data_IF_123685350217
#
_entry.id   IF_123685350217
#
_cell.length_a   1.000
_cell.length_b   1.000
_cell.length_c   1.000
_cell.angle_alpha   90.00
_cell.angle_beta   90.00
_cell.angle_gamma   90.00
#
_symmetry.space_group_name_H-M   'P 1'
#
loop_
_entity.id
_entity.type
_entity.pdbx_description
1 polymer ?
#
# COMPACT_ATOMS: atom_id res chain seq x y z
N UNK A 1 4.09 -14.66 -62.85
CA UNK A 1 4.22 -13.49 -62.00
C UNK A 1 5.33 -13.71 -60.82
N UNK A 2 6.51 -13.98 -61.50
CA UNK A 2 7.74 -14.41 -60.21
C UNK A 2 8.59 -13.62 -60.52
N UNK A 3 9.43 -13.77 -61.91
CA UNK A 3 10.69 -13.10 -62.52
C UNK A 3 11.21 -11.87 -61.97
N UNK A 4 10.72 -11.26 -61.63
CA UNK A 4 11.53 -10.22 -60.94
C UNK A 4 11.78 -10.22 -59.38
N UNK A 5 11.48 -11.45 -58.76
CA UNK A 5 12.19 -11.39 -56.94
C UNK A 5 13.05 -12.47 -57.04
N UNK A 6 13.19 -13.29 -58.69
CA UNK A 6 14.26 -14.31 -59.02
C UNK A 6 15.44 -12.86 -59.50
N UNK A 7 15.33 -12.00 -59.48
CA UNK A 7 16.17 -11.23 -60.14
C UNK A 7 17.49 -10.56 -59.01
N UNK A 8 18.79 -10.50 -59.54
CA UNK A 8 19.92 -10.42 -58.54
C UNK A 8 19.90 -9.29 -57.70
N UNK A 9 19.03 -7.92 -58.43
CA UNK A 9 18.64 -6.72 -57.49
C UNK A 9 18.17 -7.21 -56.41
N UNK A 10 16.84 -8.06 -56.70
CA UNK A 10 15.85 -8.18 -55.89
C UNK A 10 16.13 -9.39 -54.36
N UNK A 11 16.98 -10.20 -54.91
CA UNK A 11 17.70 -11.08 -54.11
C UNK A 11 18.42 -9.65 -53.16
N UNK A 12 19.75 -9.22 -53.88
CA UNK A 12 20.34 -8.57 -52.79
C UNK A 12 20.36 -7.81 -51.97
N UNK A 13 18.86 -6.50 -52.79
CA UNK A 13 18.10 -6.10 -51.47
C UNK A 13 17.31 -6.70 -50.54
N UNK A 14 17.26 -7.76 -50.64
CA UNK A 14 16.52 -8.78 -49.58
C UNK A 14 17.43 -9.37 -48.82
N UNK A 15 18.88 -9.61 -48.98
CA UNK A 15 19.91 -9.88 -48.17
C UNK A 15 20.48 -8.44 -47.41
N UNK A 16 20.41 -7.85 -48.35
CA UNK A 16 20.78 -6.50 -46.97
C UNK A 16 20.15 -5.95 -46.37
N UNK A 17 18.57 -6.24 -46.71
CA UNK A 17 17.77 -5.77 -45.35
C UNK A 17 17.47 -6.55 -44.38
N UNK A 18 17.93 -7.73 -44.99
CA UNK A 18 17.69 -8.78 -43.94
C UNK A 18 19.05 -8.71 -42.80
N UNK A 19 20.12 -8.58 -43.66
CA UNK A 19 21.45 -8.11 -42.52
C UNK A 19 21.61 -7.05 -42.05
N UNK A 20 20.76 -6.04 -42.27
CA UNK A 20 20.75 -4.58 -41.29
C UNK A 20 19.56 -4.80 -40.47
N UNK A 21 18.40 -6.16 -40.74
CA UNK A 21 17.26 -6.03 -39.65
C UNK A 21 18.09 -6.80 -38.61
N UNK A 22 19.32 -8.13 -38.89
CA UNK A 22 19.82 -8.88 -38.07
C UNK A 22 21.10 -8.17 -37.47
N UNK A 23 21.39 -7.03 -37.77
CA UNK A 23 22.62 -6.34 -37.31
C UNK A 23 22.42 -6.23 -35.73
N UNK A 24 24.36 -6.79 -35.22
CA UNK A 24 24.16 -5.83 -34.01
C UNK A 24 25.03 -4.41 -34.26
N UNK A 25 23.94 -4.30 -33.29
CA UNK A 25 24.36 -2.26 -33.24
C UNK A 25 24.90 -1.97 -31.95
N UNK A 26 26.30 -2.24 -32.06
CA UNK A 26 27.47 -2.32 -30.88
C UNK A 26 27.22 -3.06 -30.09
N UNK A 27 26.93 -4.24 -30.62
CA UNK A 27 26.65 -5.44 -29.16
C UNK A 27 25.87 -5.19 -28.27
N UNK A 28 24.47 -4.21 -29.03
CA UNK A 28 23.51 -4.38 -27.79
C UNK A 28 22.24 -5.15 -28.75
N UNK A 29 22.59 -6.34 -29.73
CA UNK A 29 21.75 -6.82 -30.39
C UNK A 29 20.63 -6.28 -31.30
N UNK A 30 19.87 -7.25 -31.69
CA UNK A 30 18.83 -6.44 -32.23
C UNK A 30 17.49 -5.82 -31.62
N UNK A 31 16.94 -4.90 -32.03
CA UNK A 31 16.00 -3.90 -31.09
C UNK A 31 14.98 -4.91 -31.03
N UNK A 32 14.26 -5.22 -29.80
CA UNK A 32 13.16 -5.74 -30.26
C UNK A 32 12.03 -5.39 -29.24
N UNK A 33 10.84 -5.60 -29.58
CA UNK A 33 9.74 -4.65 -28.50
C UNK A 33 8.59 -6.36 -28.67
N UNK A 34 8.16 -6.15 -27.44
CA UNK A 34 7.21 -7.09 -27.19
C UNK A 34 5.15 -6.35 -27.78
N UNK A 35 4.92 -5.45 -27.85
CA UNK A 35 3.90 -4.59 -28.11
C UNK A 35 3.00 -5.34 -29.59
N UNK A 36 3.86 -5.56 -29.95
CA UNK A 36 3.63 -6.47 -31.74
C UNK A 36 2.42 -5.20 -32.26
N UNK A 37 1.44 -5.45 -32.44
CA UNK A 37 0.80 -4.53 -33.27
C UNK A 37 0.04 -3.18 -32.61
N UNK A 38 0.23 -2.94 -31.19
CA UNK A 38 -0.37 -2.48 -30.26
C UNK A 38 0.49 -1.18 -30.29
N UNK A 39 -0.18 -0.12 -30.73
CA UNK A 39 0.26 1.41 -30.43
C UNK A 39 0.92 2.04 -28.16
N UNK A 40 1.82 2.32 -28.26
CA UNK A 40 2.60 3.06 -26.68
C UNK A 40 0.76 4.01 -26.86
N UNK A 41 0.43 4.22 -26.85
CA UNK A 41 -1.37 5.04 -26.28
C UNK A 41 -2.46 3.85 -25.88
N UNK A 42 -2.38 2.76 -27.00
CA UNK A 42 -3.10 1.82 -26.21
C UNK A 42 -2.94 1.01 -25.04
N UNK A 43 -1.38 1.10 -24.89
CA UNK A 43 -0.49 0.28 -23.79
C UNK A 43 -0.96 0.66 -22.67
N UNK A 44 -0.88 2.47 -23.05
CA UNK A 44 -0.90 3.27 -21.72
C UNK A 44 -2.57 3.51 -20.82
N UNK A 45 -3.08 3.04 -21.95
CA UNK A 45 -4.47 3.21 -21.57
C UNK A 45 -4.54 1.87 -21.12
N UNK A 46 -4.67 0.82 -21.39
CA UNK A 46 -4.36 -0.76 -20.95
C UNK A 46 -4.20 -0.73 -19.75
N UNK A 47 -2.60 0.28 -19.36
CA UNK A 47 -2.27 0.02 -17.74
C UNK A 47 -3.09 1.32 -17.02
N UNK A 48 -3.62 2.44 -17.80
CA UNK A 48 -4.12 3.08 -16.79
C UNK A 48 -5.37 2.42 -15.84
N UNK A 49 -6.12 1.50 -17.14
CA UNK A 49 -7.40 0.97 -16.81
C UNK A 49 -6.90 -0.20 -15.48
N UNK A 50 -5.47 -0.87 -16.29
CA UNK A 50 -5.10 -1.84 -15.07
C UNK A 50 -4.88 -1.45 -13.62
N UNK A 51 -4.21 0.01 -13.58
CA UNK A 51 -3.59 0.55 -12.30
C UNK A 51 -4.54 1.23 -11.40
N UNK A 52 -5.77 1.78 -11.86
CA UNK A 52 -6.85 2.61 -11.79
C UNK A 52 -6.10 4.05 -11.60
N UNK A 53 -5.12 4.21 -12.62
CA UNK A 53 -4.51 5.87 -12.29
C UNK A 53 -3.72 6.20 -13.45
N UNK A 54 -3.07 7.03 -13.81
CA UNK A 54 -2.66 7.73 -15.14
C UNK A 54 -1.03 6.84 -15.26
N UNK A 55 -1.29 6.04 -16.35
CA UNK A 55 0.18 5.38 -16.35
C UNK A 55 1.62 5.98 -16.77
N UNK A 56 2.29 6.01 -15.85
CA UNK A 56 3.93 6.75 -16.57
C UNK A 56 4.29 6.43 -17.78
N UNK A 57 5.16 7.26 -18.49
CA UNK A 57 5.63 7.31 -19.45
C UNK A 57 6.61 5.87 -19.01
N UNK A 58 7.54 5.64 -18.07
CA UNK A 58 8.42 4.54 -17.96
C UNK A 58 7.85 3.43 -18.06
N UNK A 59 6.43 3.28 -16.93
CA UNK A 59 6.14 2.09 -17.34
C UNK A 59 5.09 1.84 -18.31
N UNK A 60 4.52 2.64 -18.87
CA UNK A 60 4.64 2.20 -20.38
C UNK A 60 5.74 1.48 -21.24
N UNK A 61 6.99 2.16 -21.30
CA UNK A 61 7.82 1.35 -21.39
C UNK A 61 8.19 0.41 -21.35
N UNK A 62 8.39 0.18 -19.61
CA UNK A 62 9.12 -1.05 -19.52
C UNK A 62 7.98 -2.30 -19.88
N UNK A 63 6.64 -2.50 -19.88
CA UNK A 63 5.59 -2.74 -20.46
C UNK A 63 5.77 -3.46 -21.72
N UNK A 64 5.98 -2.08 -22.47
CA UNK A 64 6.81 -2.45 -23.80
C UNK A 64 7.51 -3.22 -24.44
N UNK A 65 8.73 -3.35 -23.20
CA UNK A 65 9.95 -4.28 -23.39
C UNK A 65 10.25 -5.46 -22.39
N UNK A 66 9.42 -5.37 -21.63
CA UNK A 66 9.29 -6.71 -20.25
C UNK A 66 8.50 -7.46 -20.77
N UNK A 67 9.55 -8.90 -20.33
CA UNK A 67 8.12 -10.39 -21.24
C UNK A 67 7.30 -10.69 -19.67
N UNK A 68 7.09 -11.65 -19.62
CA UNK A 68 6.13 -11.98 -18.79
C UNK A 68 6.89 -12.31 -18.16
N UNK A 69 7.95 -12.99 -17.47
CA UNK A 69 9.04 -13.70 -16.72
C UNK A 69 10.25 -12.12 -16.44
N UNK A 70 9.81 -11.23 -16.60
CA UNK A 70 10.29 -9.40 -15.92
C UNK A 70 11.94 -9.58 -16.47
N UNK A 71 11.73 -10.30 -17.20
CA UNK A 71 13.00 -9.90 -18.66
C UNK A 71 13.04 -8.93 -19.46
N UNK A 72 13.89 -8.06 -19.67
CA UNK A 72 14.18 -7.18 -20.86
C UNK A 72 14.19 -7.84 -22.14
N UNK A 73 13.59 -7.56 -23.51
CA UNK A 73 13.52 -8.29 -24.46
C UNK A 73 14.67 -7.93 -25.46
N UNK A 74 15.13 -6.45 -25.18
CA UNK A 74 16.63 -5.77 -25.85
C UNK A 74 17.67 -5.69 -24.50
N UNK A 75 18.95 -5.30 -24.60
CA UNK A 75 19.73 -4.69 -24.10
C UNK A 75 19.77 -3.28 -24.06
N UNK A 76 19.31 -3.00 -25.02
CA UNK A 76 18.80 -1.56 -25.20
C UNK A 76 18.16 -0.68 -24.50
N UNK A 77 17.12 -1.41 -24.53
CA UNK A 77 15.66 -0.85 -23.45
C UNK A 77 16.05 -0.94 -21.78
N UNK A 78 16.49 -2.30 -21.58
CA UNK A 78 17.44 -2.44 -20.61
C UNK A 78 18.52 -0.96 -19.74
N UNK A 79 19.16 -0.64 -20.54
CA UNK A 79 20.45 0.11 -20.75
C UNK A 79 19.42 1.73 -20.17
N UNK A 80 18.06 1.73 -21.08
CA UNK A 80 17.56 3.48 -21.13
C UNK A 80 16.94 3.44 -19.78
N UNK A 81 16.30 2.38 -19.33
CA UNK A 81 15.41 2.28 -18.30
C UNK A 81 16.10 2.43 -16.82
N UNK A 82 17.44 1.45 -17.04
CA UNK A 82 18.49 1.84 -16.43
C UNK A 82 19.02 3.20 -15.45
N UNK A 83 19.45 3.91 -17.01
CA UNK A 83 19.53 5.26 -16.91
C UNK A 83 18.51 6.21 -16.92
N UNK A 84 17.25 5.94 -16.58
CA UNK A 84 15.93 6.73 -16.26
C UNK A 84 15.85 6.62 -14.88
N UNK A 85 15.67 5.19 -14.59
CA UNK A 85 15.66 5.17 -12.78
C UNK A 85 16.83 5.76 -12.13
N UNK A 86 17.99 5.61 -13.04
CA UNK A 86 19.23 6.23 -12.19
C UNK A 86 19.03 8.08 -11.90
N UNK A 87 18.31 8.36 -13.35
CA UNK A 87 18.06 10.00 -13.02
C UNK A 87 16.88 10.16 -12.52
N UNK A 88 15.86 9.16 -12.50
CA UNK A 88 15.32 9.81 -11.41
C UNK A 88 15.36 9.92 -10.24
N UNK A 89 15.60 8.94 -9.36
CA UNK A 89 16.52 9.19 -8.28
C UNK A 89 17.53 10.27 -8.03
N UNK A 90 18.18 10.71 -8.85
CA UNK A 90 18.75 12.03 -8.70
C UNK A 90 18.53 12.90 -8.86
N UNK A 91 17.24 13.00 -9.06
CA UNK A 91 16.50 14.70 -9.25
C UNK A 91 15.66 14.25 -8.18
N UNK A 92 15.23 12.96 -7.60
CA UNK A 92 14.34 13.11 -6.41
C UNK A 92 15.48 13.62 -5.34
N UNK A 93 16.88 13.08 -5.55
CA UNK A 93 17.32 13.06 -4.32
C UNK A 93 18.06 14.93 -4.20
N UNK A 94 18.02 15.30 -5.28
CA UNK A 94 18.60 16.91 -5.41
C UNK A 94 17.17 17.43 -5.12
N UNK A 95 16.02 17.68 -5.44
CA UNK A 95 14.73 18.12 -5.02
C UNK A 95 14.68 17.52 -3.19
N UNK A 96 15.06 16.85 -2.49
CA UNK A 96 14.66 16.33 -1.60
C UNK A 96 16.06 16.82 -0.92
N UNK A 97 17.16 17.53 -1.50
CA UNK A 97 18.25 18.56 -0.63
C UNK A 97 18.05 19.78 -0.47
N UNK A 98 17.83 20.16 0.26
CA UNK A 98 18.27 21.92 0.88
C UNK A 98 19.27 22.18 1.29
N UNK A 99 19.85 23.55 1.44
CA UNK A 99 20.83 24.43 2.33
C UNK A 99 20.41 24.77 3.21
N UNK A 100 21.06 25.05 4.74
CA UNK A 100 20.93 25.78 5.39
C UNK A 100 21.66 27.62 4.96
N UNK A 101 21.09 28.66 5.96
CA UNK A 101 21.92 29.73 5.41
C UNK A 101 23.75 29.61 6.16
N UNK A 102 24.38 28.60 6.42
CA UNK A 102 25.57 28.32 6.92
C UNK A 102 25.69 27.36 5.91
N UNK A 103 25.43 27.52 4.41
CA UNK A 103 25.92 26.57 3.73
C UNK A 103 26.05 24.95 3.48
N UNK A 104 25.37 24.44 4.87
CA UNK A 104 25.18 23.17 5.17
C UNK A 104 24.17 22.48 4.48
N UNK A 105 24.43 21.23 3.54
CA UNK A 105 23.43 20.09 2.45
C UNK A 105 23.05 18.97 3.39
N UNK A 106 21.03 19.35 3.89
CA UNK A 106 20.18 18.73 4.48
C UNK A 106 19.67 18.24 3.56
N UNK A 107 18.80 16.98 3.96
CA UNK A 107 17.90 15.73 3.56
C UNK A 107 18.41 15.16 2.38
N UNK A 108 18.01 13.85 2.03
CA UNK A 108 17.88 12.98 1.47
C UNK A 108 18.92 12.77 0.17
N UNK A 109 19.62 13.29 -0.78
CA UNK A 109 20.54 13.62 -1.13
C UNK A 109 21.93 14.05 -0.62
N UNK A 110 22.02 14.64 0.82
CA UNK A 110 23.01 14.86 1.33
C UNK A 110 23.66 13.67 2.30
N UNK A 111 22.45 12.23 2.20
CA UNK A 111 23.44 11.07 2.61
C UNK A 111 24.15 10.33 1.64
N UNK A 112 23.82 10.66 0.40
CA UNK A 112 24.45 9.80 -0.78
C UNK A 112 26.10 10.19 -0.45
N UNK A 113 26.46 10.88 -0.13
CA UNK A 113 27.92 11.19 -0.09
C UNK A 113 28.91 10.54 1.48
N UNK A 114 27.89 10.45 2.37
CA UNK A 114 27.91 9.75 3.66
C UNK A 114 28.09 7.90 3.45
N UNK A 115 26.67 7.81 2.54
CA UNK A 115 27.05 6.41 2.07
C UNK A 115 27.70 5.71 1.35
N UNK A 116 29.28 5.97 1.93
CA UNK A 116 30.26 4.90 0.95
C UNK A 116 30.18 3.88 2.53
N UNK A 117 29.44 2.88 2.27
CA UNK A 117 29.31 1.94 3.49
C UNK A 117 29.44 0.43 2.87
N UNK A 118 30.22 -0.18 2.98
CA UNK A 118 30.54 -1.55 3.06
C UNK A 118 29.04 -2.51 3.10
N UNK A 119 28.63 -3.30 2.27
CA UNK A 119 27.60 -3.87 2.12
C UNK A 119 27.61 -5.13 3.75
N UNK A 120 27.67 -4.34 5.09
CA UNK A 120 26.79 -5.49 5.95
C UNK A 120 25.58 -5.93 6.27
N UNK A 121 25.35 -6.74 5.87
CA UNK A 121 23.88 -7.34 6.07
C UNK A 121 22.74 -6.58 7.01
N UNK A 122 22.21 -5.66 7.18
CA UNK A 122 21.69 -5.50 8.44
C UNK A 122 20.86 -5.82 9.40
N UNK A 123 20.55 -7.75 8.57
CA UNK A 123 20.09 -8.59 9.93
C UNK A 123 21.04 -9.21 11.20
N UNK A 124 22.48 -8.81 10.60
CA UNK A 124 23.58 -9.13 11.30
C UNK A 124 23.63 -8.46 12.51
N UNK A 125 23.13 -6.99 12.58
CA UNK A 125 23.41 -5.73 13.93
C UNK A 125 22.73 -6.35 14.76
N UNK A 126 23.28 -6.19 16.07
CA UNK A 126 22.99 -6.54 17.08
C UNK A 126 21.91 -5.75 17.77
N UNK A 127 22.13 -4.76 17.11
CA UNK A 127 21.10 -3.38 17.51
C UNK A 127 19.47 -3.71 16.70
N UNK A 128 19.48 -4.36 15.36
CA UNK A 128 18.45 -4.87 15.01
C UNK A 128 17.37 -5.55 15.53
N UNK A 129 18.20 -6.96 16.00
CA UNK A 129 18.03 -7.86 16.55
C UNK A 129 17.35 -7.80 17.57
N UNK A 130 17.64 -6.63 18.88
CA UNK A 130 17.63 -6.15 20.02
C UNK A 130 16.44 -5.61 19.92
N UNK A 131 15.90 -4.79 18.79
CA UNK A 131 14.65 -3.73 18.40
C UNK A 131 13.76 -4.81 18.02
N UNK A 132 13.76 -5.81 17.32
CA UNK A 132 12.73 -6.68 16.82
C UNK A 132 12.52 -7.66 17.57
N UNK A 133 13.53 -8.03 18.67
CA UNK A 133 12.79 -8.44 19.93
C UNK A 133 11.71 -7.63 20.98
N UNK A 134 12.00 -6.14 21.00
CA UNK A 134 11.15 -5.22 21.93
C UNK A 134 9.71 -5.35 21.00
N UNK A 135 9.63 -5.16 19.81
CA UNK A 135 8.35 -4.82 18.89
C UNK A 135 8.02 -6.69 19.21
N UNK A 136 8.46 -7.58 19.27
CA UNK A 136 7.50 -9.17 19.69
C UNK A 136 6.79 -8.96 20.93
N UNK A 137 7.91 -8.60 21.90
CA UNK A 137 7.12 -8.26 23.34
C UNK A 137 6.42 -7.49 23.62
N UNK A 138 6.36 -6.28 22.99
CA UNK A 138 5.19 -5.48 23.08
C UNK A 138 3.89 -5.78 22.46
N UNK A 139 3.79 -7.08 20.93
CA UNK A 139 2.81 -7.47 20.24
C UNK A 139 2.24 -8.03 21.94
N UNK A 140 3.26 -9.56 22.44
CA UNK A 140 2.85 -10.27 23.15
C UNK A 140 1.92 -9.27 24.59
N UNK A 141 2.54 -8.57 24.97
CA UNK A 141 1.50 -7.66 26.23
C UNK A 141 0.90 -7.28 25.54
N UNK A 142 0.00 -6.32 24.15
CA UNK A 142 -0.98 -6.21 23.87
C UNK A 142 -1.82 -7.00 23.92
N UNK A 143 -1.49 -8.61 23.09
CA UNK A 143 -2.50 -9.46 23.52
C UNK A 143 -2.82 -10.32 24.68
N UNK A 144 -1.97 -10.16 25.43
CA UNK A 144 -2.00 -10.56 27.15
C UNK A 144 -3.16 -9.44 27.86
N UNK A 145 -2.86 -8.12 27.04
CA UNK A 145 -4.14 -6.81 27.48
C UNK A 145 -5.47 -7.18 27.27
N UNK A 146 -5.35 -7.86 26.10
CA UNK A 146 -6.61 -7.67 24.88
C UNK A 146 -7.28 -8.91 25.78
N UNK A 147 -6.85 -10.47 25.96
CA UNK A 147 -7.41 -11.53 26.88
C UNK A 147 -7.78 -11.05 28.20
N UNK A 148 -7.33 -10.11 28.80
CA UNK A 148 -7.72 -9.77 30.32
C UNK A 148 -8.88 -8.63 30.11
N UNK A 149 -9.16 -7.69 29.53
CA UNK A 149 -9.95 -7.00 28.75
C UNK A 149 -11.25 -7.66 28.45
N UNK A 150 -11.55 -8.60 27.51
CA UNK A 150 -12.61 -9.71 26.91
C UNK A 150 -12.91 -10.72 28.26
N UNK A 151 -11.96 -10.75 29.25
CA UNK A 151 -12.64 -11.50 30.08
C UNK A 151 -13.11 -10.97 30.98
N UNK A 152 -13.15 -9.42 31.40
CA UNK A 152 -13.42 -8.46 32.47
C UNK A 152 -14.83 -8.03 31.59
N UNK A 153 -14.82 -7.75 30.44
CA UNK A 153 -15.74 -7.20 29.95
C UNK A 153 -17.53 -8.73 29.73
N UNK A 154 -16.87 -10.13 29.70
CA UNK A 154 -17.45 -10.97 30.00
C UNK A 154 -18.45 -11.14 30.98
N UNK A 155 -17.52 -10.81 32.18
CA UNK A 155 -17.79 -10.71 33.84
C UNK A 155 -18.74 -9.41 33.93
N UNK A 156 -18.23 -7.90 33.12
CA UNK A 156 -19.71 -7.13 33.50
C UNK A 156 -21.02 -7.59 32.70
N UNK A 157 -20.97 -7.87 31.33
CA UNK A 157 -21.90 -8.37 30.88
C UNK A 157 -22.64 -9.84 31.58
N UNK A 158 -22.24 -10.56 32.66
CA UNK A 158 -23.09 -11.29 33.74
C UNK A 158 -23.37 -10.53 34.45
N UNK A 159 -22.64 -10.01 34.61
CA UNK A 159 -23.69 -8.69 36.08
C UNK A 159 -24.88 -8.03 35.53
N UNK A 160 -24.21 -7.01 34.43
CA UNK A 160 -25.71 -6.27 33.48
C UNK A 160 -26.49 -7.16 33.19
N UNK A 161 -26.41 -8.51 32.64
CA UNK A 161 -27.41 -9.16 32.73
C UNK A 161 -28.63 -9.83 33.82
N UNK A 162 -27.51 -10.27 34.96
CA UNK A 162 -28.26 -10.13 36.30
C UNK A 162 -28.96 -9.26 36.62
N UNK A 163 -28.68 -8.09 36.70
CA UNK A 163 -29.22 -6.86 37.27
C UNK A 163 -30.37 -6.40 35.92
N UNK A 164 -30.48 -6.66 34.81
CA UNK A 164 -30.98 -6.42 34.28
C UNK A 164 -32.04 -7.71 33.96
N UNK A 165 -32.09 -9.16 34.68
CA UNK A 165 -33.29 -9.73 34.71
C UNK A 165 -34.13 -8.86 36.32
N UNK A 166 -33.15 -8.99 37.35
CA UNK A 166 -33.55 -8.22 38.31
C UNK A 166 -34.68 -7.09 38.14
N UNK A 167 -34.21 -6.15 37.60
CA UNK A 167 -35.24 -4.86 36.96
C UNK A 167 -36.27 -5.21 36.31
N UNK A 168 -36.07 -6.56 35.08
CA UNK A 168 -37.44 -6.79 34.44
C UNK A 168 -38.79 -7.54 35.56
N UNK A 169 -37.99 -8.19 36.28
CA UNK A 169 -39.29 -8.82 37.73
C UNK A 169 -39.49 -7.77 38.55
N UNK A 170 -38.84 -6.70 38.58
CA UNK A 170 -39.28 -5.54 39.57
C UNK A 170 -40.71 -4.72 38.79
N UNK A 171 -40.24 -4.55 37.09
CA UNK A 171 -40.97 -3.97 36.40
C UNK A 171 -42.57 -4.95 36.15
N UNK A 172 -42.24 -5.66 36.47
CA UNK A 172 -43.54 -6.90 35.90
C UNK A 172 -44.39 -6.66 36.99
N UNK A 173 -43.74 -6.44 38.45
CA UNK A 173 -44.47 -6.44 39.73
C UNK A 173 -44.81 -5.27 39.89
N UNK A 174 -44.16 -3.86 39.70
CA UNK A 174 -45.10 -2.67 39.63
C UNK A 174 -46.24 -2.53 38.65
N UNK A 175 -45.96 -3.22 37.52
CA UNK A 175 -47.18 -2.88 36.46
C UNK A 175 -48.44 -3.95 37.15
N UNK A 176 -48.26 -5.35 37.36
CA UNK A 176 -49.36 -5.66 38.67
C UNK A 176 -50.01 -5.18 39.55
N UNK A 177 -48.77 -4.25 40.48
CA UNK A 177 -49.71 -3.70 41.73
C UNK A 177 -50.67 -2.17 41.05
N UNK A 178 -50.01 -1.69 40.07
CA UNK A 178 -50.39 -0.59 39.34
C UNK A 178 -51.89 -1.00 38.40
N UNK A 179 -52.00 -2.45 38.45
CA UNK A 179 -53.59 -2.84 37.64
C UNK A 179 -54.52 -2.96 38.81
N UNK A 180 -53.88 -3.45 40.20
CA UNK A 180 -54.71 -3.51 41.49
C UNK A 180 -55.09 -3.18 42.70
N UNK A 181 -54.19 -2.28 42.17
CA UNK A 181 -54.53 -1.55 44.16
C UNK A 181 -54.45 -0.04 43.90
N UNK A 182 -55.64 0.77 43.55
CA UNK A 182 -55.69 2.14 43.60
C UNK A 182 -55.23 3.02 44.76
N UNK A 183 -54.62 2.77 45.82
CA UNK A 183 -53.76 3.25 46.70
C UNK A 183 -53.01 3.71 46.93
N UNK A 184 -51.93 2.14 45.93
CA UNK A 184 -50.60 2.56 45.10
C UNK A 184 -50.51 3.83 44.49
N UNK A 185 -51.51 3.98 43.34
CA UNK A 185 -51.80 5.14 42.25
C UNK A 185 -51.42 6.64 43.14
N UNK A 186 -52.33 6.49 44.69
CA UNK A 186 -52.23 7.91 45.24
C UNK A 186 -50.99 8.02 45.90
N UNK A 187 -50.50 6.94 46.34
CA UNK A 187 -49.11 7.31 46.37
C UNK A 187 -47.82 7.24 45.84
N UNK A 188 -47.95 7.37 44.42
CA UNK A 188 -47.02 7.34 43.48
C UNK A 188 -47.47 8.79 43.41
N UNK A 189 -48.25 9.14 42.87
CA UNK A 189 -48.95 10.59 42.68
C UNK A 189 -48.76 11.23 43.78
N UNK A 190 -48.36 11.09 45.05
CA UNK A 190 -48.00 11.76 46.08
C UNK A 190 -46.28 12.25 46.02
N UNK A 191 -45.91 10.91 45.82
CA UNK A 191 -44.15 11.11 45.29
C UNK A 191 -43.95 11.48 43.87
N UNK A 192 -44.20 11.56 43.00
CA UNK A 192 -44.21 12.55 41.95
C UNK A 192 -44.19 14.17 42.65
N UNK A 193 -45.35 14.54 43.57
CA UNK A 193 -45.43 15.63 43.76
C UNK A 193 -44.22 15.82 44.85
N UNK A 194 -43.96 15.26 45.15
CA UNK A 194 -42.93 15.45 46.75
C UNK A 194 -41.13 15.63 46.04
N UNK A 195 -41.31 15.21 44.66
CA UNK A 195 -39.47 15.46 43.98
C UNK A 195 -39.12 16.72 43.41
N UNK A 196 -37.92 17.58 44.32
CA UNK A 196 -37.77 18.33 43.96
C UNK A 196 -36.67 18.88 42.66
N UNK A 197 -36.69 19.81 41.94
CA UNK A 197 -36.03 20.14 40.96
C UNK A 197 -34.43 20.17 41.32
N UNK A 198 -33.60 18.89 41.34
CA UNK A 198 -32.39 19.25 41.41
C UNK A 198 -32.16 20.52 40.69
N UNK A 199 -31.34 21.30 41.39
CA UNK A 199 -30.48 22.58 40.75
C UNK A 199 -29.49 22.23 40.37
N UNK A 200 -28.83 22.02 38.86
CA UNK A 200 -27.19 21.51 38.66
C UNK A 200 -26.75 22.57 39.02
N UNK A 201 -25.68 22.21 40.24
CA UNK A 201 -24.64 23.27 39.86
C UNK A 201 -23.02 22.72 39.08
#
# INVERSE_FOLDING_TARGET
>A
MTTYWDTAAAVDKSKKASKDRKSDRNGLGIAKHNSGQKSYMQIEQELTAELGRPATFGEVFIKAHTKKDGTYVDFKAEKVIEAYKKNKEEKLANLSTFCNDRGDLFGIGSLKKKLKWKRNDPSSSASFLHMQRKLEEAERKIEEQAVLIAKAEEDRARVEAANQSKMAEFTTMQKYILSTDPRYHAFIASEASSSPASTNQ
#
